data_IF_146799325516
#
_entry.id   IF_146799325516
#
_cell.length_a   1.000
_cell.length_b   1.000
_cell.length_c   1.000
_cell.angle_alpha   90.00
_cell.angle_beta   90.00
_cell.angle_gamma   90.00
#
_symmetry.space_group_name_H-M   'P 1'
#
loop_
_entity.id
_entity.type
_entity.pdbx_description
1 polymer ?
#
# COMPACT_ATOMS: atom_id res chain seq x y z
N UNK A 1 2.27 -11.03 9.73
CA UNK A 1 3.05 -10.38 8.48
C UNK A 1 2.01 -8.86 8.72
N UNK A 2 2.96 -8.14 8.41
CA UNK A 2 1.76 -6.75 8.12
C UNK A 2 2.59 -6.50 6.55
N UNK A 3 1.09 -5.81 6.14
CA UNK A 3 0.41 -5.47 4.71
C UNK A 3 0.26 -4.09 4.39
N UNK A 4 1.16 -3.73 3.71
CA UNK A 4 0.48 -2.28 3.60
C UNK A 4 -0.19 -2.04 1.93
N UNK A 5 -1.58 -1.59 2.21
CA UNK A 5 -2.40 -1.66 0.73
C UNK A 5 -2.72 0.02 0.40
N UNK A 6 -2.05 0.03 -1.19
CA UNK A 6 -2.56 1.73 -1.64
C UNK A 6 -3.37 1.44 -2.70
N UNK A 7 -4.49 1.51 -2.01
CA UNK A 7 -5.93 1.98 -3.32
C UNK A 7 -6.73 3.05 -3.34
N UNK A 8 -7.21 3.47 -4.29
CA UNK A 8 -7.63 4.68 -3.85
C UNK A 8 -9.36 4.30 -3.92
N UNK A 9 -9.51 3.27 -4.15
CA UNK A 9 -11.17 2.98 -4.13
C UNK A 9 -11.73 2.59 -2.68
N UNK A 10 -12.55 3.30 -2.00
CA UNK A 10 -12.55 2.75 -0.57
C UNK A 10 -12.91 1.36 -0.26
N UNK A 11 -13.98 0.85 -1.06
CA UNK A 11 -14.64 -0.07 -1.31
C UNK A 11 -13.90 -1.64 -1.31
N UNK A 12 -12.62 -1.30 -2.52
CA UNK A 12 -11.65 -2.07 -2.80
C UNK A 12 -10.63 -2.61 -1.54
N UNK A 13 -10.27 -1.41 -1.17
CA UNK A 13 -9.28 -0.72 0.02
C UNK A 13 -10.06 -1.87 1.18
N UNK A 14 -11.18 -1.93 1.34
CA UNK A 14 -11.71 -2.31 2.59
C UNK A 14 -12.03 -3.79 2.80
N UNK A 15 -12.32 -4.33 1.40
CA UNK A 15 -12.74 -5.81 1.14
C UNK A 15 -11.19 -6.37 1.24
N UNK A 16 -9.92 -5.89 0.66
CA UNK A 16 -8.36 -6.51 0.67
C UNK A 16 -8.23 -6.03 2.71
N UNK A 17 -8.38 -5.64 3.41
CA UNK A 17 -8.05 -5.55 4.61
C UNK A 17 -8.92 -6.41 5.69
N UNK A 18 -10.23 -6.35 4.84
CA UNK A 18 -10.86 -7.88 5.91
C UNK A 18 -10.18 -9.23 5.68
N UNK A 19 -10.27 -9.30 4.39
CA UNK A 19 -9.46 -10.02 4.03
C UNK A 19 -8.38 -10.26 4.73
N UNK A 20 -7.23 -9.85 4.22
CA UNK A 20 -6.04 -10.10 4.84
C UNK A 20 -6.70 -10.32 6.79
N UNK A 21 -7.18 -9.28 7.55
CA UNK A 21 -7.26 -9.14 8.82
C UNK A 21 -8.18 -10.80 8.90
N UNK A 22 -9.05 -11.38 8.00
CA UNK A 22 -9.28 -13.05 8.44
C UNK A 22 -8.21 -14.01 8.73
N UNK A 23 -7.00 -13.57 7.83
CA UNK A 23 -6.17 -14.22 8.08
C UNK A 23 -4.83 -14.15 8.89
N UNK A 24 -4.85 -13.43 9.85
CA UNK A 24 -4.00 -13.28 10.28
C UNK A 24 -3.02 -12.00 10.00
N UNK A 25 -3.53 -11.00 9.03
CA UNK A 25 -2.54 -10.12 8.92
C UNK A 25 -2.66 -8.98 9.34
N UNK A 26 -1.78 -7.87 9.65
CA UNK A 26 -2.07 -6.58 10.17
C UNK A 26 -2.33 -5.89 8.73
N UNK A 27 -3.26 -5.28 8.51
CA UNK A 27 -3.03 -4.22 7.27
C UNK A 27 -3.63 -3.10 7.44
N UNK A 28 -2.40 -2.23 6.76
CA UNK A 28 -2.48 -0.28 6.66
C UNK A 28 -2.81 0.10 5.65
N UNK A 29 -4.00 1.12 5.40
CA UNK A 29 -4.32 1.72 4.05
C UNK A 29 -3.56 3.11 4.12
N UNK A 30 -2.86 3.23 2.41
CA UNK A 30 -2.93 4.48 2.29
C UNK A 30 -3.82 4.42 0.92
N UNK A 31 -4.24 6.03 0.45
CA UNK A 31 -5.26 5.97 -0.18
C UNK A 31 -4.49 6.78 -1.36
N UNK A 32 -3.42 6.86 -1.86
CA UNK A 32 -2.98 7.71 -3.02
C UNK A 32 -1.21 7.01 -2.65
N UNK A 33 -0.52 7.53 -3.94
CA UNK A 33 1.11 6.91 -4.46
C UNK A 33 1.31 7.80 -3.09
N UNK A 34 1.79 9.45 -2.66
CA UNK A 34 2.41 9.48 -2.02
C UNK A 34 2.15 9.16 -0.44
N UNK A 35 0.80 8.92 -0.07
CA UNK A 35 0.65 8.04 1.40
C UNK A 35 1.24 7.05 1.49
N UNK A 36 1.30 6.47 0.58
CA UNK A 36 1.74 5.05 0.34
C UNK A 36 3.58 4.91 0.47
N UNK A 37 3.63 5.79 -0.40
CA UNK A 37 5.28 6.14 -0.32
C UNK A 37 5.86 6.38 1.14
N UNK A 38 5.31 7.54 1.61
CA UNK A 38 5.47 7.79 3.08
C UNK A 38 5.61 6.50 3.79
N UNK A 39 4.38 5.92 4.25
CA UNK A 39 4.43 4.51 5.11
C UNK A 39 5.24 3.47 4.50
N UNK A 40 5.83 3.30 3.74
CA UNK A 40 6.34 2.01 3.37
C UNK A 40 7.79 2.41 3.30
N UNK A 41 8.39 3.83 3.24
CA UNK A 41 9.71 4.27 3.79
C UNK A 41 9.79 4.43 5.49
N UNK A 42 8.12 4.62 6.02
CA UNK A 42 8.49 5.27 7.69
C UNK A 42 8.43 3.60 8.56
N UNK A 43 7.74 2.50 7.90
CA UNK A 43 7.68 1.33 8.66
C UNK A 43 7.92 0.09 7.74
N UNK A 44 7.65 -0.91 8.78
CA UNK A 44 8.52 -2.16 7.91
C UNK A 44 7.34 -2.68 7.61
N UNK A 45 6.85 -3.63 6.07
CA UNK A 45 5.80 -3.94 5.55
C UNK A 45 6.72 -5.23 4.84
N UNK A 46 5.83 -6.51 5.57
CA UNK A 46 6.47 -7.83 4.62
C UNK A 46 5.84 -7.78 2.99
N UNK A 47 4.91 -7.27 2.91
CA UNK A 47 4.30 -6.76 1.32
C UNK A 47 3.23 -6.24 0.87
N UNK A 48 3.69 -5.41 0.39
CA UNK A 48 2.90 -4.09 -0.73
C UNK A 48 1.77 -4.77 -1.60
N UNK A 49 0.46 -4.32 -1.75
CA UNK A 49 -0.23 -4.24 -2.32
C UNK A 49 -0.46 -3.21 -3.23
N UNK A 50 -0.45 -2.88 -4.15
CA UNK A 50 -0.21 -1.97 -5.01
C UNK A 50 -1.16 -1.82 -6.22
N UNK A 51 -1.93 -0.74 -6.97
CA UNK A 51 -2.00 -0.01 -7.74
C UNK A 51 -2.09 0.85 -8.51
N UNK A 52 -1.20 0.31 -9.28
CA UNK A 52 -0.42 1.03 -10.83
C UNK A 52 -1.24 2.62 -10.90
N UNK A 53 -2.38 2.60 -11.09
CA UNK A 53 -3.88 3.60 -11.45
C UNK A 53 -3.71 4.45 -10.25
N UNK A 54 -2.94 5.46 -9.23
CA UNK A 54 -2.97 6.28 -7.63
C UNK A 54 -3.44 7.53 -8.16
N UNK A 55 -3.60 8.59 -7.39
CA UNK A 55 -4.31 9.63 -7.83
C UNK A 55 -2.16 10.08 -7.23
N UNK A 56 -2.35 11.27 -7.51
CA UNK A 56 -1.17 12.00 -7.00
C UNK A 56 0.45 11.33 -7.48
N UNK A 57 0.53 10.52 -7.64
CA UNK A 57 1.60 9.10 -7.66
C UNK A 57 1.66 7.45 -8.35
N UNK A 58 1.85 7.38 -9.52
CA UNK A 58 0.99 6.70 -9.87
C UNK A 58 2.23 4.95 -9.35
N UNK A 59 1.73 4.21 -9.17
CA UNK A 59 2.34 2.60 -8.83
C UNK A 59 3.78 2.84 -9.12
N UNK A 60 3.91 2.75 -10.55
CA UNK A 60 5.52 2.67 -10.94
C UNK A 60 6.30 3.62 -10.48
N UNK A 61 5.65 4.99 -10.65
CA UNK A 61 6.86 6.00 -9.73
C UNK A 61 7.05 5.71 -8.19
N UNK A 62 6.10 5.19 -7.53
CA UNK A 62 6.03 4.52 -5.90
C UNK A 62 7.33 3.64 -5.75
N UNK A 63 6.93 2.31 -6.94
CA UNK A 63 8.09 1.14 -6.84
C UNK A 63 9.57 1.58 -7.12
N UNK A 64 9.67 2.66 -8.10
CA UNK A 64 10.97 3.14 -8.74
C UNK A 64 11.68 3.71 -7.40
N UNK A 65 11.18 5.08 -6.35
CA UNK A 65 11.43 5.57 -5.82
C UNK A 65 11.51 4.61 -4.76
N UNK A 66 11.00 3.59 -4.25
CA UNK A 66 11.15 2.56 -2.83
C UNK A 66 12.63 1.70 -3.48
N UNK A 67 12.33 1.35 -4.93
CA UNK A 67 14.29 0.53 -5.12
C UNK A 67 15.14 1.60 -5.15
N UNK A 68 15.06 2.91 -5.49
CA UNK A 68 15.78 3.87 -5.13
C UNK A 68 16.84 4.25 -3.60
N UNK A 69 15.76 4.40 -2.91
CA UNK A 69 16.05 4.19 -1.08
C UNK A 69 16.41 3.52 -0.44
N UNK A 70 16.00 2.21 -1.11
CA UNK A 70 15.98 0.75 -0.24
C UNK A 70 16.77 -0.24 -1.10
#
# INVERSE_FOLDING_TARGET
MRVLIVEDEPKSAAYLRKGLSEHGYVADLAQNGDDGLYLAQNADYDLLVLDVMLPGRDGWSVISELRRTG
#
